data_IF_169681312748
#
_entry.id   IF_169681312748
#
_cell.length_a   1.000
_cell.length_b   1.000
_cell.length_c   1.000
_cell.angle_alpha   90.00
_cell.angle_beta   90.00
_cell.angle_gamma   90.00
#
_symmetry.space_group_name_H-M   'P 1'
#
loop_
_entity.id
_entity.type
_entity.pdbx_description
1 polymer ?
#
# COMPACT_ATOMS: atom_id res chain seq x y z
N UNK A 1 15.03 -2.85 3.97
CA UNK A 1 13.91 -2.91 4.30
C UNK A 1 13.30 -4.33 5.04
N UNK A 2 13.72 -5.62 4.26
CA UNK A 2 13.69 -6.85 4.86
C UNK A 2 14.13 -7.23 6.38
N UNK A 3 15.09 -6.55 6.72
CA UNK A 3 15.70 -6.88 8.02
C UNK A 3 15.44 -5.78 9.13
N UNK A 4 14.68 -4.82 8.71
CA UNK A 4 14.46 -3.59 9.51
C UNK A 4 13.53 -3.07 9.96
N UNK A 5 12.06 -3.17 8.74
CA UNK A 5 10.42 -3.35 9.09
C UNK A 5 10.12 -4.65 9.99
N UNK A 6 10.61 -5.65 9.97
CA UNK A 6 10.19 -6.79 11.04
C UNK A 6 10.67 -6.57 12.04
N UNK A 7 11.41 -5.64 12.39
CA UNK A 7 11.91 -4.97 13.78
C UNK A 7 11.28 -4.28 14.46
N UNK A 8 10.15 -3.27 13.86
CA UNK A 8 9.60 -2.46 14.08
C UNK A 8 10.45 -1.23 13.89
N UNK A 9 11.60 -1.09 12.92
CA UNK A 9 12.44 -0.03 12.52
C UNK A 9 11.82 0.35 10.54
N UNK A 10 11.91 1.58 10.35
CA UNK A 10 11.71 2.42 9.37
C UNK A 10 12.91 3.04 9.02
N UNK A 11 13.05 3.19 7.04
CA UNK A 11 13.78 4.13 6.48
C UNK A 11 13.09 4.92 5.77
N UNK A 12 14.07 5.74 5.19
CA UNK A 12 13.55 7.29 4.58
C UNK A 12 14.34 7.28 3.59
N UNK A 13 14.54 7.99 2.47
CA UNK A 13 15.46 8.74 1.43
C UNK A 13 15.37 10.28 1.89
N UNK A 14 16.56 10.78 2.12
CA UNK A 14 16.39 12.25 1.81
C UNK A 14 16.88 12.81 0.69
N UNK A 15 16.41 13.73 0.37
CA UNK A 15 16.95 14.33 -1.17
C UNK A 15 17.72 14.03 -2.10
N UNK A 16 16.48 12.87 -2.73
CA UNK A 16 16.70 12.27 -3.68
C UNK A 16 16.99 13.05 -5.06
N UNK A 17 17.96 13.01 -5.66
CA UNK A 17 17.89 13.46 -7.01
C UNK A 17 16.90 13.29 -8.33
N UNK A 18 16.35 14.08 -8.80
CA UNK A 18 15.60 14.09 -9.88
C UNK A 18 15.50 12.84 -10.87
N UNK A 19 16.51 12.57 -11.69
CA UNK A 19 16.73 11.48 -12.08
C UNK A 19 17.30 10.44 -11.24
N UNK A 20 17.50 10.39 -10.31
CA UNK A 20 17.30 8.99 -9.42
C UNK A 20 15.93 8.71 -9.43
N UNK A 21 15.00 9.35 -8.75
CA UNK A 21 13.62 9.66 -8.45
C UNK A 21 12.69 9.01 -9.76
N UNK A 22 13.51 9.63 -11.20
CA UNK A 22 12.43 8.88 -12.07
C UNK A 22 12.54 7.41 -12.62
N UNK A 23 14.16 7.21 -12.25
CA UNK A 23 14.38 5.72 -12.13
C UNK A 23 13.39 4.95 -11.20
N UNK A 24 13.50 5.46 -10.04
CA UNK A 24 12.86 4.76 -8.87
C UNK A 24 11.55 4.60 -9.04
N UNK A 25 10.66 5.79 -9.91
CA UNK A 25 9.00 5.40 -10.04
C UNK A 25 8.97 4.58 -11.09
N UNK A 26 9.62 4.57 -12.46
CA UNK A 26 9.73 3.67 -13.22
C UNK A 26 10.20 2.51 -12.92
N UNK A 27 10.93 1.74 -12.11
CA UNK A 27 10.49 0.38 -11.83
C UNK A 27 9.83 0.04 -10.55
N UNK A 28 8.67 0.96 -10.01
CA UNK A 28 7.56 0.66 -9.15
C UNK A 28 8.51 0.88 -7.71
N UNK A 29 9.70 1.84 -7.54
CA UNK A 29 10.00 1.54 -6.18
C UNK A 29 9.27 2.52 -5.05
N UNK A 30 9.46 3.99 -5.77
CA UNK A 30 8.29 4.79 -4.81
C UNK A 30 7.41 4.35 -3.84
N UNK A 31 6.94 3.44 -3.99
CA UNK A 31 5.99 2.71 -3.03
C UNK A 31 6.42 1.62 -1.64
N UNK A 32 8.02 1.50 -2.12
CA UNK A 32 8.24 0.74 -0.65
C UNK A 32 9.20 1.66 -0.03
N UNK A 33 9.77 3.20 -0.31
CA UNK A 33 10.42 3.85 0.58
C UNK A 33 9.72 5.25 0.75
N UNK A 34 9.52 5.79 1.80
CA UNK A 34 9.31 7.45 1.75
C UNK A 34 10.21 8.03 1.54
N UNK A 35 9.98 9.02 0.67
CA UNK A 35 10.97 10.00 0.29
C UNK A 35 10.57 11.34 1.11
N UNK A 36 11.84 12.42 1.44
CA UNK A 36 11.69 13.39 1.95
C UNK A 36 12.49 14.41 1.43
N UNK A 37 12.80 16.02 1.36
CA UNK A 37 12.80 16.78 0.91
C UNK A 37 14.18 17.15 1.84
N UNK A 38 13.21 17.62 3.33
CA UNK A 38 14.36 18.03 4.57
C UNK A 38 14.53 17.05 5.83
N UNK A 39 15.39 17.63 6.14
CA UNK A 39 16.33 16.71 7.43
C UNK A 39 15.18 16.79 8.72
N UNK A 40 14.31 18.53 8.26
CA UNK A 40 13.12 18.26 9.41
C UNK A 40 12.12 17.40 9.21
N UNK A 41 11.26 17.42 7.88
CA UNK A 41 10.04 16.55 8.04
C UNK A 41 10.90 15.26 8.19
N UNK A 42 11.93 14.44 7.67
CA UNK A 42 12.44 13.08 8.20
C UNK A 42 12.35 13.04 9.43
N UNK A 43 12.97 14.01 10.30
CA UNK A 43 12.93 13.85 11.98
C UNK A 43 11.47 13.48 12.25
N UNK A 44 10.41 14.43 11.50
CA UNK A 44 9.15 14.29 12.08
C UNK A 44 8.43 13.24 11.92
N UNK A 45 9.49 12.30 10.48
CA UNK A 45 8.09 11.31 10.22
C UNK A 45 8.64 10.14 11.12
N UNK A 46 9.98 9.98 11.44
CA UNK A 46 10.31 9.34 12.81
C UNK A 46 9.69 9.79 13.97
N UNK A 47 8.97 10.72 14.20
CA UNK A 47 8.92 11.17 15.61
C UNK A 47 7.22 11.07 15.60
N UNK A 48 6.39 11.53 15.00
CA UNK A 48 5.28 11.09 15.00
C UNK A 48 4.98 9.81 15.12
N UNK A 49 5.59 8.93 14.77
CA UNK A 49 4.75 7.72 15.56
C UNK A 49 4.08 7.32 14.22
N UNK A 50 4.82 6.71 13.35
CA UNK A 50 4.42 5.94 11.90
C UNK A 50 2.89 5.61 12.07
N UNK A 51 1.86 6.90 11.38
CA UNK A 51 1.23 7.03 10.57
C UNK A 51 1.53 5.83 9.25
N UNK A 52 2.45 5.04 9.31
CA UNK A 52 2.02 3.62 7.95
C UNK A 52 0.80 3.61 7.61
N UNK A 53 0.53 4.42 6.56
CA UNK A 53 -0.70 3.93 5.48
C UNK A 53 -0.52 2.53 5.23
N UNK A 54 -1.68 1.92 6.62
CA UNK A 54 -2.05 0.75 6.76
C UNK A 54 -2.14 -0.06 5.59
N UNK A 55 -1.10 -0.45 4.70
CA UNK A 55 -1.50 -0.91 3.47
C UNK A 55 -2.79 -2.29 3.77
N UNK A 56 -4.46 -1.85 3.84
CA UNK A 56 -4.94 -2.28 3.82
C UNK A 56 -5.52 -3.59 2.37
N UNK A 57 -4.55 -3.58 1.73
CA UNK A 57 -4.00 -4.29 0.92
C UNK A 57 -2.43 -5.10 0.89
N UNK A 58 -2.34 -6.03 0.73
CA UNK A 58 -3.06 -7.18 0.15
C UNK A 58 -4.28 -7.74 0.88
N UNK A 59 -5.70 -7.57 0.26
CA UNK A 59 -6.89 -7.93 2.12
C UNK A 59 -7.44 -8.85 1.43
N UNK A 60 -7.57 -9.49 2.37
CA UNK A 60 -8.47 -11.25 1.91
C UNK A 60 -10.02 -11.11 2.10
N UNK A 61 -10.72 -10.72 0.93
CA UNK A 61 -12.46 -10.37 1.44
C UNK A 61 -13.17 -12.03 0.93
N UNK A 62 -14.14 -12.05 1.66
CA UNK A 62 -15.37 -13.05 1.21
C UNK A 62 -16.10 -12.88 0.52
N UNK A 63 -16.76 -13.13 -0.93
CA UNK A 63 -17.34 -12.73 -1.74
C UNK A 63 -18.69 -13.00 -1.00
N UNK A 64 -20.06 -11.25 -1.25
CA UNK A 64 -21.03 -11.63 -0.42
C UNK A 64 -21.92 -12.41 -1.23
N UNK A 65 -21.87 -12.46 -1.89
CA UNK A 65 -22.94 -13.91 -3.16
C UNK A 65 -22.49 -15.47 -2.61
N UNK A 66 -21.37 -15.58 -2.83
CA UNK A 66 -21.03 -17.06 -2.80
C UNK A 66 -19.93 -17.33 -2.15
N UNK A 67 -19.71 -16.39 -0.75
CA UNK A 67 -18.73 -16.65 0.62
C UNK A 67 -17.68 -17.07 0.01
N UNK A 68 -16.85 -17.37 -1.16
CA UNK A 68 -15.46 -17.66 -2.05
C UNK A 68 -15.14 -16.60 -1.12
N UNK A 69 -13.49 -17.22 -1.05
CA UNK A 69 -12.55 -15.71 -0.09
C UNK A 69 -11.66 -15.90 -1.88
N UNK A 70 -11.45 -14.37 -1.61
CA UNK A 70 -10.96 -13.94 -3.10
C UNK A 70 -9.50 -12.91 -2.31
N UNK A 71 -8.80 -12.74 -2.77
CA UNK A 71 -7.53 -11.79 -2.56
C UNK A 71 -7.41 -10.97 -3.40
N UNK A 72 -7.74 -9.30 -2.98
CA UNK A 72 -7.56 -8.55 -3.41
C UNK A 72 -6.18 -7.29 -3.09
N UNK A 73 -5.71 -6.98 -4.28
CA UNK A 73 -4.12 -6.26 -4.58
C UNK A 73 -4.23 -5.15 -4.49
N UNK A 74 -5.30 -4.67 -4.39
CA UNK A 74 -5.77 -3.07 -4.62
C UNK A 74 -7.19 -2.89 -4.96
N UNK A 75 -7.77 -1.62 -4.63
CA UNK A 75 -9.08 -1.39 -4.82
C UNK A 75 -9.06 -1.09 -6.17
N UNK A 76 -10.76 -1.13 -5.98
CA UNK A 76 -11.59 -0.84 -7.45
C UNK A 76 -12.61 -2.40 -7.64
N UNK A 77 -12.59 -2.56 -8.87
CA UNK A 77 -13.88 -3.99 -9.19
C UNK A 77 -13.17 -5.14 -9.76
N UNK A 78 -13.63 -5.81 -8.94
CA UNK A 78 -13.31 -7.19 -9.13
C UNK A 78 -14.15 -8.65 -9.62
N UNK A 79 -13.44 -9.45 -9.91
CA UNK A 79 -15.01 -10.44 -10.57
C UNK A 79 -14.98 -11.62 -9.98
N UNK A 80 -15.85 -12.38 -8.97
CA UNK A 80 -15.68 -13.42 -8.38
C UNK A 80 -15.27 -14.80 -8.94
N UNK A 81 -14.10 -15.17 -8.55
CA UNK A 81 -14.05 -16.80 -9.28
C UNK A 81 -14.76 -17.75 -9.22
N UNK A 82 -16.09 -17.78 -8.03
CA UNK A 82 -17.09 -18.75 -7.94
C UNK A 82 -18.42 -18.04 -8.71
N UNK A 83 -19.00 -17.75 -8.35
CA UNK A 83 -20.29 -16.59 -8.72
C UNK A 83 -20.36 -15.36 -10.17
N UNK A 84 -19.23 -15.91 -10.56
CA UNK A 84 -18.42 -14.05 -11.58
C UNK A 84 -19.24 -13.00 -10.91
N UNK A 85 -20.05 -12.88 -10.11
CA UNK A 85 -20.16 -11.21 -9.32
C UNK A 85 -19.42 -10.30 -9.08
N UNK A 86 -19.64 -8.92 -9.65
CA UNK A 86 -18.70 -8.03 -9.76
C UNK A 86 -18.87 -7.54 -8.24
N UNK A 87 -17.58 -7.11 -7.59
CA UNK A 87 -17.71 -6.42 -5.87
C UNK A 87 -16.75 -5.14 -6.31
N UNK A 88 -17.13 -4.02 -6.09
CA UNK A 88 -16.43 -3.13 -5.70
C UNK A 88 -15.48 -2.87 -4.17
N UNK A 89 -14.21 -2.78 -4.45
CA UNK A 89 -13.20 -2.31 -3.26
C UNK A 89 -12.92 -0.65 -2.99
N UNK A 90 -13.04 -0.60 -1.86
CA UNK A 90 -12.57 1.09 -1.91
C UNK A 90 -11.06 1.21 -1.12
N UNK A 91 -10.77 2.35 -0.81
CA UNK A 91 -9.25 2.47 -0.38
C UNK A 91 -9.27 2.07 0.85
N UNK A 92 -10.17 2.15 1.50
CA UNK A 92 -10.71 1.56 3.20
C UNK A 92 -10.43 0.16 3.35
N UNK A 93 -10.55 -0.82 2.19
CA UNK A 93 -10.73 -2.17 2.30
C UNK A 93 -12.31 -2.57 2.55
N UNK A 94 -13.39 -1.60 2.33
CA UNK A 94 -14.92 -1.94 2.52
C UNK A 94 -15.46 -2.69 0.85
N UNK A 95 -16.43 -3.70 1.13
CA UNK A 95 -16.96 -4.25 0.15
C UNK A 95 -17.88 -3.78 -0.22
N UNK A 96 -18.23 -3.16 -1.01
CA UNK A 96 -19.76 -3.22 -1.48
C UNK A 96 -19.79 -3.83 -3.05
N UNK A 97 -21.57 -4.17 -3.24
CA UNK A 97 -21.64 -5.10 -4.62
C UNK A 97 -21.99 -4.32 -5.12
N UNK A 98 -21.45 -4.19 -6.49
CA UNK A 98 -21.63 -3.34 -7.54
C UNK A 98 -22.22 -4.03 -9.06
#
# INVERSE_FOLDING_TARGET
>A
LKMVKPKGGDVLILEIQPKVYEVFQLLGFSQFFNIKNTAEEAIAFFTQGNTQTTSVFPLIISCPVCKKKLKATKSGRFRCSGCKSIIAINESGEVTLG
#
